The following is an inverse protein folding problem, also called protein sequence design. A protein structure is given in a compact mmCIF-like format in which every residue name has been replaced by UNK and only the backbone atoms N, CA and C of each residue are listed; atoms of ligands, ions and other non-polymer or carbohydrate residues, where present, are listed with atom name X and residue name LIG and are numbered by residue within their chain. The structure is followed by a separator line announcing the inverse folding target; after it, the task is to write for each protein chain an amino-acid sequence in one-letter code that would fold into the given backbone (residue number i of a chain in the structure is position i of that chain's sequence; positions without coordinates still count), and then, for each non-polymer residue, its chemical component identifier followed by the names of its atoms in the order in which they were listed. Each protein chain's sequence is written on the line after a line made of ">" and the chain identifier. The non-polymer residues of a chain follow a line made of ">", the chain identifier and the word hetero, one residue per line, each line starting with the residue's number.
data_IF_915632233644
#
_entry.id   IF_915632233644
#
_cell.length_a   1.000
_cell.length_b   1.000
_cell.length_c   1.000
_cell.angle_alpha   90.00
_cell.angle_beta   90.00
_cell.angle_gamma   90.00
#
_symmetry.space_group_name_H-M   'P 1'
#
loop_
_entity.id
_entity.type
_entity.pdbx_description
1 polymer ?
#
# COMPACT_ATOMS: atom_id res chain seq x y z
N UNK A 1 -36.90 -11.15 -40.26
CA UNK A 1 -36.46 -10.45 -38.77
C UNK A 1 -35.78 -10.91 -37.95
N UNK A 2 -34.31 -10.92 -38.36
CA UNK A 2 -32.88 -11.14 -36.99
C UNK A 2 -32.14 -10.39 -37.59
N UNK A 3 -31.46 -9.78 -38.68
CA UNK A 3 -30.45 -8.40 -38.97
C UNK A 3 -30.60 -7.71 -37.90
N UNK A 4 -31.71 -6.94 -37.32
CA UNK A 4 -31.83 -5.99 -36.12
C UNK A 4 -31.22 -6.27 -34.46
N UNK A 5 -31.52 -7.14 -34.44
CA UNK A 5 -31.06 -8.01 -33.05
C UNK A 5 -29.64 -8.39 -32.93
N UNK A 6 -29.04 -8.52 -34.45
CA UNK A 6 -27.36 -8.56 -33.82
C UNK A 6 -26.76 -7.14 -33.75
N UNK A 7 -27.05 -6.13 -34.21
CA UNK A 7 -26.47 -4.83 -34.02
C UNK A 7 -26.57 -4.70 -31.99
N UNK A 8 -27.55 -5.21 -31.32
CA UNK A 8 -27.52 -4.92 -29.97
C UNK A 8 -27.00 -5.65 -29.31
N UNK A 9 -26.36 -6.64 -29.77
CA UNK A 9 -25.81 -7.25 -28.80
C UNK A 9 -24.39 -6.78 -28.73
N UNK A 10 -23.68 -6.08 -29.60
CA UNK A 10 -22.34 -5.73 -29.97
C UNK A 10 -22.22 -4.34 -29.00
N UNK A 11 -23.11 -3.69 -28.25
CA UNK A 11 -22.79 -2.30 -27.95
C UNK A 11 -22.59 -2.36 -26.45
N UNK A 12 -22.98 -3.86 -25.74
CA UNK A 12 -22.67 -3.42 -24.27
C UNK A 12 -21.35 -4.54 -23.86
N UNK A 13 -20.10 -4.47 -24.18
CA UNK A 13 -19.05 -4.58 -23.62
C UNK A 13 -17.95 -3.73 -23.83
N UNK A 14 -18.93 -2.45 -23.19
CA UNK A 14 -17.95 -1.41 -21.71
C UNK A 14 -17.91 -2.03 -20.52
N UNK A 15 -17.15 -2.64 -20.35
CA UNK A 15 -16.20 -3.24 -19.08
C UNK A 15 -15.85 -2.06 -18.86
N UNK A 16 -16.79 -1.52 -17.33
CA UNK A 16 -16.52 -0.77 -16.33
C UNK A 16 -15.68 -1.02 -15.47
N UNK A 17 -13.72 -1.12 -15.73
CA UNK A 17 -13.28 -0.96 -15.07
C UNK A 17 -12.88 -0.18 -14.15
N UNK A 18 -14.28 -0.63 -12.72
CA UNK A 18 -13.93 0.48 -11.61
C UNK A 18 -12.65 0.79 -11.01
N UNK A 19 -11.64 1.42 -11.54
CA UNK A 19 -10.67 1.93 -10.63
C UNK A 19 -10.77 2.44 -9.61
N UNK A 20 -10.86 1.38 -8.69
CA UNK A 20 -10.76 1.70 -6.62
C UNK A 20 -9.65 2.39 -6.09
N UNK A 21 -10.20 3.66 -6.04
CA UNK A 21 -9.48 4.41 -5.54
C UNK A 21 -8.53 4.00 -4.36
N UNK A 22 -7.07 4.00 -5.11
CA UNK A 22 -5.68 3.49 -4.12
C UNK A 22 -6.47 3.89 -2.40
N UNK A 23 -6.68 2.58 -1.80
CA UNK A 23 -7.03 3.09 0.14
C UNK A 23 -5.96 3.56 0.67
N UNK A 24 -5.85 4.50 1.18
CA UNK A 24 -4.47 5.17 1.86
C UNK A 24 -5.27 5.35 3.42
N UNK A 25 -4.11 5.17 3.93
CA UNK A 25 -4.37 5.59 5.26
C UNK A 25 -3.19 6.42 5.63
N UNK A 26 -3.50 7.94 6.80
CA UNK A 26 -2.45 8.12 7.27
C UNK A 26 -2.27 7.93 8.65
N UNK A 27 -0.78 7.28 9.09
CA UNK A 27 -0.35 7.01 10.34
C UNK A 27 0.59 8.01 10.86
N UNK A 28 0.58 8.49 11.85
CA UNK A 28 1.49 9.04 12.50
C UNK A 28 2.26 9.05 14.00
N UNK A 29 3.53 9.54 14.36
CA UNK A 29 3.90 8.54 15.19
C UNK A 29 2.73 9.47 16.73
N UNK A 30 2.10 10.29 16.57
CA UNK A 30 1.05 10.62 17.72
C UNK A 30 0.37 9.67 17.88
N UNK A 31 0.05 9.57 16.55
CA UNK A 31 -1.26 7.94 17.25
C UNK A 31 -0.65 6.44 17.63
N UNK A 32 0.73 6.13 17.25
CA UNK A 32 1.12 4.96 17.64
C UNK A 32 2.40 5.03 18.38
N UNK A 33 2.73 6.16 19.10
CA UNK A 33 3.63 6.14 20.61
C UNK A 33 4.90 5.96 20.23
N UNK A 34 4.92 4.54 21.28
CA UNK A 34 6.07 3.47 21.54
C UNK A 34 6.07 2.79 20.22
N UNK A 35 5.23 2.13 19.82
CA UNK A 35 4.94 1.30 18.42
C UNK A 35 5.41 2.24 17.30
N UNK A 36 5.97 3.56 16.97
CA UNK A 36 6.35 4.15 15.80
C UNK A 36 7.22 3.40 15.25
N UNK A 37 7.74 2.97 14.27
CA UNK A 37 9.33 2.76 13.92
C UNK A 37 9.77 3.26 12.70
N UNK A 38 9.28 4.62 12.28
CA UNK A 38 9.36 4.96 10.88
C UNK A 38 10.49 6.23 11.94
N UNK A 39 11.32 6.87 10.83
CA UNK A 39 12.20 7.92 11.19
C UNK A 39 11.37 9.05 10.82
N UNK A 40 10.56 8.94 10.13
CA UNK A 40 9.28 10.52 9.51
C UNK A 40 8.25 10.55 10.67
N UNK A 41 7.76 11.97 11.02
CA UNK A 41 6.65 11.54 11.88
C UNK A 41 5.39 11.55 11.84
N UNK A 42 5.06 11.16 10.01
CA UNK A 42 3.80 10.45 8.99
C UNK A 42 4.48 9.78 7.89
N UNK A 43 3.41 8.87 8.03
CA UNK A 43 3.84 8.13 6.34
C UNK A 43 2.49 7.83 6.08
N UNK A 44 1.86 7.63 4.82
CA UNK A 44 0.70 6.93 3.93
C UNK A 44 0.70 6.23 4.03
N UNK A 45 -0.05 4.69 4.31
CA UNK A 45 0.12 3.43 3.92
C UNK A 45 -0.77 3.44 2.87
N UNK A 46 -0.04 2.02 1.95
CA UNK A 46 -1.23 1.69 0.59
C UNK A 46 -1.21 0.16 0.45
N UNK A 47 -2.44 -0.48 -0.06
CA UNK A 47 -2.31 -1.74 -0.75
C UNK A 47 -2.12 -1.17 -1.84
N UNK A 48 -1.40 -2.21 -2.77
CA UNK A 48 -1.39 -2.30 -4.18
C UNK A 48 -2.01 -3.54 -4.87
N UNK A 49 -2.39 -3.51 -5.97
CA UNK A 49 -2.44 -4.80 -6.63
C UNK A 49 -1.21 -6.43 -6.33
N UNK A 50 -2.17 -7.27 -5.84
CA UNK A 50 -1.64 -8.45 -5.82
C UNK A 50 -0.72 -8.21 -4.03
N UNK A 51 -1.73 -7.25 -3.48
CA UNK A 51 -1.56 -7.10 -1.93
C UNK A 51 -0.48 -6.79 -1.61
N UNK A 52 0.51 -5.77 -1.99
CA UNK A 52 1.47 -5.16 -2.28
C UNK A 52 1.47 -3.86 -1.00
N UNK A 53 2.37 -4.40 -0.19
CA UNK A 53 1.99 -3.13 1.15
C UNK A 53 3.02 -2.01 0.73
N UNK A 54 2.78 -0.73 1.10
CA UNK A 54 3.75 0.13 1.53
C UNK A 54 3.62 1.14 1.80
N UNK A 55 4.80 1.85 2.71
CA UNK A 55 4.91 3.02 3.29
C UNK A 55 5.21 4.15 2.11
N UNK A 56 4.31 5.23 2.45
CA UNK A 56 4.97 6.88 1.34
C UNK A 56 5.53 7.89 2.15
N UNK A 57 5.95 8.61 1.85
CA UNK A 57 6.33 9.61 2.17
C UNK A 57 5.54 10.97 1.45
N UNK A 58 4.81 11.55 2.44
CA UNK A 58 3.74 12.33 1.78
C UNK A 58 4.21 13.61 0.97
N UNK A 59 5.42 14.20 1.36
CA UNK A 59 6.47 15.72 0.51
C UNK A 59 6.80 14.28 -0.60
N UNK A 60 7.31 13.95 -0.64
CA UNK A 60 8.05 13.48 -2.02
C UNK A 60 7.43 12.41 -2.69
N UNK A 61 6.34 11.45 -2.16
CA UNK A 61 5.48 10.21 -3.06
C UNK A 61 6.79 8.96 -2.95
N UNK A 62 8.09 9.11 -2.29
CA UNK A 62 8.80 7.65 -1.98
C UNK A 62 8.07 6.70 -1.77
N UNK A 63 8.45 5.64 -1.87
CA UNK A 63 7.87 4.40 -1.34
C UNK A 63 8.80 3.16 -0.79
N UNK A 64 8.28 2.85 0.01
CA UNK A 64 9.28 1.88 1.33
C UNK A 64 8.21 0.67 0.97
N UNK A 65 8.84 -0.53 0.73
CA UNK A 65 8.00 -1.85 1.00
C UNK A 65 8.20 -2.52 2.18
N UNK A 66 6.14 -2.99 2.61
CA UNK A 66 6.43 -3.56 4.08
C UNK A 66 6.32 -4.78 3.90
N UNK A 67 6.02 -5.56 2.98
CA UNK A 67 5.79 -7.15 2.55
C UNK A 67 6.56 -8.01 1.43
N UNK A 68 7.12 -9.00 1.14
CA UNK A 68 7.72 -9.83 0.66
C UNK A 68 7.31 -9.42 -0.93
N UNK A 69 5.79 -9.61 -1.61
CA UNK A 69 5.39 -8.67 -2.73
C UNK A 69 6.12 -7.50 -3.27
N UNK A 70 5.55 -6.35 -1.78
CA UNK A 70 5.88 -5.14 -2.63
C UNK A 70 7.98 -5.19 -2.64
N UNK A 71 8.31 -5.89 -1.76
CA UNK A 71 9.90 -6.02 -1.95
C UNK A 71 10.27 -6.82 -3.39
N UNK A 72 9.30 -7.87 -3.91
CA UNK A 72 9.87 -8.64 -4.97
C UNK A 72 9.62 -7.59 -6.26
N UNK A 73 8.69 -6.20 -6.29
CA UNK A 73 7.94 -5.32 -7.34
C UNK A 73 9.30 -4.63 -7.46
N UNK A 74 9.63 -4.26 -6.29
CA UNK A 74 10.72 -2.95 -5.97
C UNK A 74 12.30 -3.68 -6.64
N UNK A 75 12.37 -5.14 -6.38
CA UNK A 75 13.41 -5.59 -7.06
C UNK A 75 13.06 -5.84 -8.25
N UNK A 76 12.03 -6.20 -8.65
CA UNK A 76 11.94 -6.37 -10.80
C UNK A 76 12.11 -4.53 -10.97
N UNK A 77 11.67 -3.75 -10.63
CA UNK A 77 11.77 -2.79 -11.20
C UNK A 77 10.49 -2.20 -11.50
N UNK A 78 9.83 -3.19 -11.13
CA UNK A 78 8.23 -2.82 -11.63
C UNK A 78 7.28 -1.66 -10.61
N UNK A 79 8.36 -1.09 -9.66
CA UNK A 79 7.67 -0.48 -8.73
C UNK A 79 8.83 0.68 -8.40
N UNK A 80 8.99 1.95 -8.42
CA UNK A 80 10.38 3.46 -7.93
C UNK A 80 9.84 3.02 -6.77
N UNK A 81 11.23 2.37 -5.74
CA UNK A 81 10.77 2.46 -4.14
C UNK A 81 12.40 2.47 -3.46
N UNK A 82 12.40 2.34 -2.67
CA UNK A 82 13.81 2.31 -1.60
C UNK A 82 13.29 1.36 -0.60
N UNK A 83 14.26 0.54 -0.20
CA UNK A 83 14.18 -0.15 1.57
C UNK A 83 14.01 0.38 2.42
N UNK A 84 13.15 -0.37 2.97
CA UNK A 84 12.53 -0.03 3.89
C UNK A 84 13.56 0.94 5.30
N UNK A 85 14.45 -0.28 5.39
CA UNK A 85 15.47 -0.24 6.48
C UNK A 85 15.93 1.85 6.27
N UNK A 86 16.30 2.22 5.40
CA UNK A 86 16.46 3.71 5.10
C UNK A 86 15.74 4.72 6.13
N UNK A 87 14.22 4.19 6.21
CA UNK A 87 13.64 5.24 7.52
C UNK A 87 13.08 3.95 8.76
N UNK A 88 13.64 3.27 8.77
CA UNK A 88 13.25 1.90 10.02
C UNK A 88 14.16 2.79 11.12
N UNK A 89 13.11 2.87 12.01
CA UNK A 89 14.19 3.01 13.60
C UNK A 89 14.50 2.03 14.28
N UNK A 90 16.01 1.98 15.01
CA UNK A 90 16.04 1.30 16.11
C UNK A 90 15.34 1.15 17.07
N UNK A 91 15.48 -0.34 17.56
CA UNK A 91 14.57 -0.41 18.57
C UNK A 91 15.62 -0.25 19.96
N UNK A 92 15.00 0.52 20.66
CA UNK A 92 15.80 0.95 21.98
C UNK A 92 15.72 -0.02 22.76
N UNK A 93 14.68 -0.76 23.08
CA UNK A 93 14.58 -1.75 24.12
C UNK A 93 15.07 -3.02 23.74
N UNK A 94 15.66 -3.46 22.55
CA UNK A 94 15.74 -4.09 22.06
C UNK A 94 17.57 -4.03 21.07
N UNK A 95 18.61 -3.64 21.20
CA UNK A 95 19.99 -3.22 20.58
C UNK A 95 20.55 -4.17 19.55
N UNK A 96 20.62 -3.36 18.62
CA UNK A 96 21.12 -4.38 16.96
C UNK A 96 19.60 -4.90 16.74
N UNK A 97 18.29 -4.58 16.88
CA UNK A 97 17.46 -4.66 16.33
C UNK A 97 16.29 -3.63 15.76
N UNK A 98 16.03 -3.74 14.33
CA UNK A 98 14.87 -2.72 14.52
C UNK A 98 13.38 -2.77 15.04
N UNK A 99 12.65 -1.82 15.10
CA UNK A 99 11.60 -1.50 15.70
C UNK A 99 10.55 -2.29 14.50
N UNK A 100 9.56 -2.95 15.06
CA UNK A 100 8.79 -3.90 14.64
C UNK A 100 7.54 -3.14 13.63
N UNK A 101 7.75 -3.54 12.40
CA UNK A 101 6.21 -2.76 11.03
C UNK A 101 5.15 -3.65 11.76
N UNK A 102 5.03 -4.75 12.18
CA UNK A 102 3.42 -5.51 12.43
C UNK A 102 2.70 -4.73 12.40
N UNK A 103 2.57 -3.23 13.36
CA UNK A 103 1.33 -2.71 13.07
C UNK A 103 1.18 -2.08 12.27
N UNK A 104 2.19 -1.49 11.59
CA UNK A 104 1.62 -1.12 9.60
C UNK A 104 1.36 -2.07 9.08
N UNK A 105 1.97 -2.90 8.75
CA UNK A 105 1.49 -4.62 7.88
C UNK A 105 0.35 -4.31 8.25
N UNK A 106 -0.10 -4.74 9.33
CA UNK A 106 -1.54 -4.96 9.46
C UNK A 106 -2.40 -4.39 9.25
N UNK A 107 -2.36 -2.37 9.28
CA UNK A 107 -3.10 -1.50 8.69
C UNK A 107 -3.46 -1.65 7.84
N UNK A 108 -2.22 -1.88 7.12
CA UNK A 108 -2.03 -1.77 5.25
C UNK A 108 -2.75 -2.95 4.54
N UNK A 109 -3.11 -3.98 5.26
CA UNK A 109 -3.43 -5.26 4.74
C UNK A 109 -5.11 -4.65 5.15
N UNK A 110 -5.77 -4.59 5.95
CA UNK A 110 -6.86 -3.61 6.05
C UNK A 110 -7.28 -2.83 4.88
N UNK A 111 -6.21 -1.68 4.14
CA UNK A 111 -6.53 -1.37 3.35
C UNK A 111 -6.87 -2.21 1.74
N UNK A 112 -6.19 -3.73 2.01
CA UNK A 112 -6.33 -4.26 0.69
C UNK A 112 -7.66 -5.55 0.56
N UNK A 113 -8.74 -4.61 1.86
CA UNK A 113 -10.21 -5.08 1.44
C UNK A 113 -10.96 -4.44 0.88
N UNK A 114 -12.03 -4.95 -0.24
CA UNK A 114 -12.62 -4.27 -0.81
C UNK A 114 -13.44 -3.08 0.06
N UNK A 115 -14.24 -3.29 1.37
CA UNK A 115 -14.86 -3.02 2.26
C UNK A 115 -14.15 -2.51 3.24
N UNK A 116 -12.75 -2.33 3.62
CA UNK A 116 -12.61 -1.46 4.72
C UNK A 116 -12.74 0.13 4.65
N UNK A 117 -13.38 0.97 5.78
CA UNK A 117 -14.01 1.89 6.03
C UNK A 117 -12.90 2.96 5.94
N UNK A 118 -12.83 4.04 5.67
CA UNK A 118 -11.25 4.97 5.88
C UNK A 118 -11.97 5.28 7.35
#
# INVERSE_FOLDING_TARGET
>A
MMKKFLLSIVLTSLSVNAFAAAKLANVSRFEYGDRWAFTREEVQLICRPGNALYALHTGTLMQYPLNDVAIAQMKSGQVSAQPIDAIRLDDPKHPGQKKSLQPFIERAEQLCQPDAKP
#
